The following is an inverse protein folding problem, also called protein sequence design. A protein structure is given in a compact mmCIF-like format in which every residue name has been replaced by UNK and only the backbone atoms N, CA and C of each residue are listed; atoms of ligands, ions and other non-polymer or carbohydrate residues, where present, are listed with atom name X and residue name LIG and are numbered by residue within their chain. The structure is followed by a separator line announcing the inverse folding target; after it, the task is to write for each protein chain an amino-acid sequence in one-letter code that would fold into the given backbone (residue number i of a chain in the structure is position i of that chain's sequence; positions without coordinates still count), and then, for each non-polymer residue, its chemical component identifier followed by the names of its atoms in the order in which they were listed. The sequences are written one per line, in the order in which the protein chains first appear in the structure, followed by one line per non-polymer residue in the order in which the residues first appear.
data_IF_811779932737
#
_entry.id   IF_811779932737
#
_cell.length_a   1.000
_cell.length_b   1.000
_cell.length_c   1.000
_cell.angle_alpha   90.00
_cell.angle_beta   90.00
_cell.angle_gamma   90.00
#
_symmetry.space_group_name_H-M   'P 1'
#
loop_
_entity.id
_entity.type
_entity.pdbx_description
1 polymer ?
#
# COMPACT_ATOMS: atom_id res chain seq x y z
N UNK A 1 11.32 -9.28 43.90
CA UNK A 1 12.21 -9.88 42.33
C UNK A 1 11.39 -10.46 41.37
N UNK A 2 10.79 -9.72 40.49
CA UNK A 2 9.76 -10.09 39.37
C UNK A 2 11.12 -10.35 38.73
N UNK A 3 11.27 -12.03 38.26
CA UNK A 3 11.95 -12.65 36.82
C UNK A 3 12.49 -12.23 35.68
N UNK A 4 12.79 -11.73 35.27
CA UNK A 4 13.03 -11.05 33.95
C UNK A 4 13.53 -12.58 33.24
N UNK A 5 12.64 -13.90 33.16
CA UNK A 5 12.22 -14.76 32.07
C UNK A 5 12.69 -13.68 30.96
N UNK A 6 13.98 -14.32 30.24
CA UNK A 6 15.04 -14.05 29.25
C UNK A 6 14.03 -14.52 28.25
N UNK A 7 12.75 -13.87 27.06
CA UNK A 7 12.24 -14.57 26.34
C UNK A 7 13.43 -15.15 24.90
N UNK A 8 14.08 -15.82 25.05
CA UNK A 8 14.51 -16.67 24.06
C UNK A 8 14.06 -16.00 23.01
N UNK A 9 13.79 -15.17 21.90
CA UNK A 9 13.12 -15.21 20.80
C UNK A 9 13.42 -16.01 19.83
N UNK A 10 13.08 -17.19 19.62
CA UNK A 10 13.55 -18.07 18.53
C UNK A 10 12.39 -17.62 17.01
N UNK A 11 13.08 -18.03 16.15
CA UNK A 11 12.34 -17.69 14.94
C UNK A 11 10.93 -18.71 14.93
N UNK A 12 11.03 -20.01 15.52
CA UNK A 12 9.45 -20.64 15.69
C UNK A 12 8.57 -19.95 16.81
N UNK A 13 8.74 -19.61 17.52
CA UNK A 13 8.06 -18.46 18.44
C UNK A 13 7.48 -17.83 17.50
N UNK A 14 8.32 -16.79 17.18
CA UNK A 14 7.56 -15.52 16.40
C UNK A 14 6.28 -16.14 15.71
N UNK A 15 6.64 -17.18 14.87
CA UNK A 15 5.82 -17.52 13.85
C UNK A 15 4.69 -17.97 14.68
N UNK A 16 4.45 -18.64 15.84
CA UNK A 16 3.83 -18.95 16.72
C UNK A 16 2.38 -17.65 16.96
N UNK A 17 3.65 -17.03 17.67
CA UNK A 17 2.70 -15.67 18.02
C UNK A 17 1.77 -15.22 17.05
N UNK A 18 2.46 -15.02 15.72
CA UNK A 18 1.72 -14.14 14.60
C UNK A 18 0.55 -14.87 14.24
N UNK A 19 0.72 -16.50 13.83
CA UNK A 19 -0.46 -17.15 13.96
C UNK A 19 -1.34 -16.89 15.01
N UNK A 20 -1.30 -17.17 16.41
CA UNK A 20 -2.07 -16.91 17.58
C UNK A 20 -2.79 -15.59 17.35
N UNK A 21 -2.08 -14.40 17.48
CA UNK A 21 -2.65 -13.01 17.04
C UNK A 21 -3.91 -13.23 15.97
N UNK A 22 -3.91 -13.92 14.59
CA UNK A 22 -4.43 -14.09 13.37
C UNK A 22 -5.70 -14.87 13.65
N UNK A 23 -5.12 -16.03 14.70
CA UNK A 23 -6.25 -16.93 15.05
C UNK A 23 -7.34 -16.82 16.12
N UNK A 24 -6.35 -15.56 17.09
CA UNK A 24 -7.43 -15.67 18.33
C UNK A 24 -7.50 -14.00 18.20
N UNK A 25 -6.02 -13.39 18.61
CA UNK A 25 -6.93 -12.08 18.76
C UNK A 25 -7.78 -11.22 18.55
N UNK A 26 -6.88 -11.61 17.05
CA UNK A 26 -7.41 -10.36 15.86
C UNK A 26 -9.26 -10.22 15.97
N UNK A 27 -9.51 -11.69 16.87
CA UNK A 27 -11.25 -11.62 16.88
C UNK A 27 -12.02 -10.78 18.13
N UNK A 28 -11.11 -10.61 19.03
CA UNK A 28 -11.40 -10.33 20.15
C UNK A 28 -11.54 -8.80 20.05
N UNK A 29 -12.88 -8.31 21.06
CA UNK A 29 -13.85 -6.74 20.26
C UNK A 29 -12.95 -5.61 20.84
N UNK A 30 -11.81 -5.89 22.27
CA UNK A 30 -10.64 -4.61 21.91
C UNK A 30 -9.49 -4.94 21.15
N UNK A 31 -9.49 -5.72 20.37
CA UNK A 31 -7.91 -5.70 19.96
C UNK A 31 -7.73 -4.87 18.74
N UNK A 32 -8.74 -3.74 18.37
CA UNK A 32 -8.97 -2.77 17.87
C UNK A 32 -10.01 -1.46 17.93
N UNK A 33 -9.58 -1.03 19.13
CA UNK A 33 -10.32 0.50 19.46
C UNK A 33 -10.63 0.99 18.90
N UNK A 34 -11.51 2.15 19.18
CA UNK A 34 -12.28 3.25 19.00
C UNK A 34 -11.06 4.31 18.90
N UNK A 35 -10.25 4.63 19.96
CA UNK A 35 -8.96 4.97 19.95
C UNK A 35 -7.67 4.47 19.74
N UNK A 36 -7.16 3.53 19.07
CA UNK A 36 -6.57 3.02 18.64
C UNK A 36 -5.85 4.19 17.26
N UNK A 37 -4.39 4.28 17.98
CA UNK A 37 -4.05 5.13 16.58
C UNK A 37 -3.73 4.79 15.16
N UNK A 38 -4.09 5.51 14.32
CA UNK A 38 -3.92 4.84 13.15
C UNK A 38 -2.76 3.82 12.60
N UNK A 39 -1.97 4.46 12.65
CA UNK A 39 -0.18 3.57 12.94
C UNK A 39 -0.29 2.24 13.11
N UNK A 40 -0.87 2.17 14.26
CA UNK A 40 -1.11 0.83 14.92
C UNK A 40 -1.94 -0.03 14.64
N UNK A 41 -3.02 0.91 14.39
CA UNK A 41 -4.31 -0.20 13.64
C UNK A 41 -3.75 -0.90 12.49
N UNK A 42 -3.07 -0.44 11.46
CA UNK A 42 -2.15 -0.61 10.32
C UNK A 42 -1.45 -1.97 10.63
N UNK A 43 -0.77 -1.11 11.42
CA UNK A 43 -0.23 -2.83 11.94
C UNK A 43 -0.63 -4.10 12.58
N UNK A 44 -2.00 -3.37 13.36
CA UNK A 44 -2.56 -4.80 13.61
C UNK A 44 -3.36 -5.64 12.63
N UNK A 45 -3.71 -4.89 11.51
CA UNK A 45 -4.38 -5.26 10.57
C UNK A 45 -3.19 -6.65 9.79
N UNK A 46 -2.17 -5.78 9.72
CA UNK A 46 -1.15 -6.72 9.28
C UNK A 46 -0.72 -7.97 10.19
N UNK A 47 -0.86 -7.89 11.74
CA UNK A 47 -0.89 -9.06 12.32
C UNK A 47 -1.86 -10.24 12.10
N UNK A 48 -3.38 -9.55 11.85
CA UNK A 48 -3.96 -10.43 12.15
C UNK A 48 -4.58 -11.31 10.22
N UNK A 49 -3.86 -10.60 9.37
CA UNK A 49 -3.57 -11.14 8.02
C UNK A 49 -2.45 -12.30 7.98
N UNK A 50 -2.32 -12.48 9.16
CA UNK A 50 -0.36 -12.90 9.66
C UNK A 50 0.71 -12.70 8.44
N UNK A 51 1.15 -11.21 8.86
CA UNK A 51 2.27 -10.74 8.20
C UNK A 51 2.57 -10.60 7.29
N UNK A 52 1.59 -10.95 6.34
CA UNK A 52 1.46 -11.21 4.79
C UNK A 52 1.65 -9.58 4.03
N UNK A 53 2.21 -9.51 2.92
CA UNK A 53 1.98 -8.09 1.81
C UNK A 53 0.58 -7.91 2.11
N UNK A 54 0.04 -6.37 1.92
CA UNK A 54 -1.28 -6.29 1.92
C UNK A 54 -1.25 -4.69 1.01
N UNK A 55 -2.41 -4.63 0.42
CA UNK A 55 -2.54 -3.28 -0.79
C UNK A 55 -3.22 -2.20 0.63
N UNK A 56 -3.09 -1.03 0.49
CA UNK A 56 -4.03 -0.55 1.13
C UNK A 56 -5.94 -0.49 0.96
N UNK A 57 -5.97 -0.83 -0.04
CA UNK A 57 -7.86 -1.06 0.06
C UNK A 57 -8.08 -2.02 0.64
N UNK A 58 -7.55 -3.16 1.01
CA UNK A 58 -7.91 -4.03 1.96
C UNK A 58 -7.70 -3.62 3.75
N UNK A 59 -6.52 -2.99 3.95
CA UNK A 59 -6.64 -1.92 4.94
C UNK A 59 -7.31 -1.23 5.20
N UNK A 60 -7.91 -0.25 4.44
CA UNK A 60 -8.64 0.68 3.91
C UNK A 60 -10.10 0.10 4.42
N UNK A 61 -10.35 -1.11 3.88
CA UNK A 61 -11.64 -2.09 4.24
C UNK A 61 -12.02 -2.80 5.56
N UNK A 62 -11.33 -2.99 5.95
CA UNK A 62 -10.89 -3.36 7.38
C UNK A 62 -11.15 -2.53 8.48
N UNK A 63 -10.22 -1.22 8.28
CA UNK A 63 -10.49 -0.44 9.46
C UNK A 63 -11.79 0.13 9.20
N UNK A 64 -12.39 0.33 8.33
CA UNK A 64 -13.53 1.25 7.91
C UNK A 64 -14.59 0.01 8.61
N UNK A 65 -14.70 -1.09 8.01
CA UNK A 65 -15.62 -2.12 8.82
C UNK A 65 -15.72 -2.46 10.15
N UNK A 66 -14.28 -2.09 10.80
CA UNK A 66 -14.23 -2.26 12.78
C UNK A 66 -14.30 -1.09 13.16
N UNK A 67 -14.27 0.16 12.38
CA UNK A 67 -14.64 1.49 12.72
C UNK A 67 -16.28 2.24 12.25
N UNK A 68 -16.93 1.30 11.77
CA UNK A 68 -18.04 1.67 10.85
C UNK A 68 -19.34 1.73 12.07
N UNK A 69 -19.56 1.35 13.72
CA UNK A 69 -19.98 2.31 14.41
C UNK A 69 -19.73 2.77 15.19
N UNK A 70 -18.22 3.30 15.25
CA UNK A 70 -17.35 4.23 15.82
C UNK A 70 -18.34 5.42 16.39
N UNK A 71 -18.63 6.01 17.71
CA UNK A 71 -18.84 7.64 17.36
C UNK A 71 -17.97 8.74 16.75
N UNK A 72 -16.93 8.64 16.76
CA UNK A 72 -16.07 9.14 16.13
C UNK A 72 -15.26 8.62 14.52
N UNK A 73 -15.93 8.73 13.82
CA UNK A 73 -14.93 8.69 12.10
C UNK A 73 -13.65 8.90 11.67
N UNK A 74 -12.93 7.79 11.45
CA UNK A 74 -11.88 8.60 11.32
C UNK A 74 -11.84 8.42 9.56
N UNK A 75 -10.44 8.93 8.91
CA UNK A 75 -10.71 8.91 7.56
C UNK A 75 -9.21 7.76 7.41
N UNK A 76 -10.06 6.96 6.96
CA UNK A 76 -8.98 5.48 6.52
C UNK A 76 -9.12 5.34 5.39
N UNK A 77 -8.91 6.32 4.65
CA UNK A 77 -8.98 6.14 3.10
C UNK A 77 -7.51 5.86 2.43
N UNK A 78 -7.51 4.97 1.34
CA UNK A 78 -5.89 3.91 0.94
C UNK A 78 -5.12 5.04 0.60
N UNK A 79 -5.05 6.58 0.57
CA UNK A 79 -4.52 7.64 0.31
C UNK A 79 -3.57 8.06 1.69
N UNK A 80 -4.38 7.99 2.29
CA UNK A 80 -3.96 8.25 3.95
C UNK A 80 -3.16 7.10 4.16
N UNK A 81 -3.53 5.81 4.01
CA UNK A 81 -2.77 4.81 4.29
C UNK A 81 -1.32 5.04 3.83
N UNK A 82 -1.40 5.12 2.28
CA UNK A 82 -0.06 5.08 1.71
C UNK A 82 0.84 6.57 2.08
N UNK A 83 0.13 7.32 2.25
CA UNK A 83 1.08 8.06 2.75
C UNK A 83 2.09 7.88 4.02
N UNK A 84 0.80 7.41 5.03
CA UNK A 84 1.10 7.19 6.47
C UNK A 84 2.21 5.86 6.84
N UNK A 85 2.09 4.90 5.58
CA UNK A 85 3.10 3.75 5.46
C UNK A 85 4.86 4.21 5.82
N UNK A 86 5.28 5.27 4.87
CA UNK A 86 6.43 5.79 5.01
C UNK A 86 7.17 6.27 6.23
N UNK A 87 6.12 6.84 7.35
CA UNK A 87 6.21 7.31 8.38
C UNK A 87 6.01 6.58 9.52
N UNK A 88 5.93 5.44 9.26
CA UNK A 88 5.78 4.25 10.19
C UNK A 88 6.85 3.56 10.68
N UNK A 89 8.36 4.27 10.86
CA UNK A 89 9.32 3.99 11.37
C UNK A 89 9.35 2.82 13.16
N UNK A 90 8.30 3.30 14.30
CA UNK A 90 8.31 2.47 15.12
C UNK A 90 7.58 0.95 14.97
N UNK A 91 6.53 0.75 13.84
CA UNK A 91 6.19 -0.69 13.52
C UNK A 91 7.14 -1.55 11.75
N UNK A 92 8.31 -0.80 11.69
CA UNK A 92 8.91 -1.55 10.72
C UNK A 92 8.72 -2.00 9.37
N UNK A 93 7.32 -1.04 8.91
CA UNK A 93 6.19 -1.48 7.73
C UNK A 93 7.23 -0.87 6.41
N UNK A 94 7.50 -1.76 6.09
CA UNK A 94 7.80 -1.21 4.11
C UNK A 94 7.34 -2.08 3.13
N UNK A 95 7.61 -1.13 2.00
CA UNK A 95 6.55 -1.44 0.77
C UNK A 95 7.53 -2.65 0.51
N UNK A 96 6.89 -3.81 -0.29
CA UNK A 96 7.17 -5.26 -1.03
C UNK A 96 7.13 -4.24 -3.04
N UNK A 97 8.58 -4.70 -3.35
CA UNK A 97 8.23 -4.75 -4.21
C UNK A 97 7.20 -5.12 -5.30
N UNK A 98 6.71 -4.54 -6.57
CA UNK A 98 6.14 -5.12 -7.21
C UNK A 98 6.58 -5.82 -8.12
N UNK A 99 5.67 -7.43 -8.12
CA UNK A 99 6.39 -8.62 -9.08
C UNK A 99 6.38 -7.71 -10.51
N UNK A 100 7.71 -8.33 -10.97
CA UNK A 100 8.64 -8.01 -12.22
C UNK A 100 7.57 -8.58 -13.43
N UNK A 101 6.62 -7.76 -14.44
CA UNK A 101 6.05 -7.88 -14.88
C UNK A 101 6.94 -9.17 -16.01
N UNK A 102 6.14 -10.44 -16.27
CA UNK A 102 6.70 -11.62 -16.77
C UNK A 102 6.37 -10.68 -18.08
N UNK A 103 8.07 -10.73 -19.22
CA UNK A 103 7.94 -10.08 -20.07
C UNK A 103 6.84 -11.05 -21.04
N UNK A 104 5.83 -10.61 -21.34
CA UNK A 104 4.71 -11.57 -22.35
C UNK A 104 5.89 -11.85 -23.92
N UNK A 105 6.12 -12.31 -24.70
CA UNK A 105 7.16 -11.93 -25.69
C UNK A 105 5.69 -11.51 -26.64
N UNK A 106 6.45 -10.25 -27.33
CA UNK A 106 5.79 -9.68 -28.26
C UNK A 106 5.41 -10.53 -29.29
N UNK A 107 4.55 -10.43 -29.68
CA UNK A 107 4.31 -11.22 -31.05
C UNK A 107 5.07 -10.65 -32.92
N UNK A 108 5.43 -11.00 -33.67
CA UNK A 108 6.27 -10.74 -34.33
C UNK A 108 5.62 -9.89 -35.54
N UNK A 109 5.82 -8.29 -35.54
CA UNK A 109 5.36 -7.73 -35.97
C UNK A 109 4.91 -7.78 -37.45
N UNK A 110 4.38 -7.88 -38.30
CA UNK A 110 3.49 -7.59 -39.65
C UNK A 110 3.92 -6.54 -40.13
N UNK A 111 4.61 -7.30 -41.12
CA UNK A 111 5.64 -5.91 -41.91
C UNK A 111 4.68 -5.77 -42.69
N UNK A 112 4.29 -4.13 -42.67
CA UNK A 112 3.24 -3.81 -43.95
C UNK A 112 4.16 -2.57 -44.28
N UNK A 113 4.81 -2.80 -45.51
CA UNK A 113 5.53 -1.70 -46.76
C UNK A 113 4.51 -1.06 -47.30
N UNK A 114 4.37 -0.01 -46.98
CA UNK A 114 4.41 1.21 -48.29
C UNK A 114 4.33 2.49 -48.24
N UNK A 115 5.62 3.25 -48.51
CA UNK A 115 6.11 4.28 -49.62
C UNK A 115 5.02 5.25 -49.83
N UNK A 116 6.03 6.54 -50.12
CA UNK A 116 6.03 7.65 -50.85
C UNK A 116 5.22 8.84 -50.25
N UNK A 117 5.60 9.57 -50.87
CA UNK A 117 5.06 11.27 -51.40
C UNK A 117 4.82 12.13 -50.18
N UNK A 118 5.20 13.52 -50.36
CA UNK A 118 5.80 13.86 -50.83
C UNK A 118 6.33 15.74 -49.96
N UNK A 119 7.20 16.71 -50.22
CA UNK A 119 7.41 17.85 -50.01
C UNK A 119 7.37 18.54 -48.64
N UNK A 120 8.66 18.74 -48.08
CA UNK A 120 8.82 20.17 -47.43
C UNK A 120 9.25 20.81 -48.62
N UNK A 121 9.12 22.22 -48.41
CA UNK A 121 9.82 23.15 -47.26
C UNK A 121 9.43 24.67 -47.00
N UNK A 122 9.70 25.28 -46.30
CA UNK A 122 9.89 26.58 -45.61
C UNK A 122 8.88 27.66 -46.02
N UNK A 123 8.46 28.71 -44.89
CA UNK A 123 8.90 30.56 -45.02
C UNK A 123 7.52 30.27 -44.07
N UNK A 124 8.52 31.43 -42.60
CA UNK A 124 7.93 32.65 -41.69
C UNK A 124 8.02 33.73 -42.22
N UNK A 125 7.62 35.21 -41.72
CA UNK A 125 6.59 35.26 -40.56
C UNK A 125 5.80 36.56 -40.48
N UNK A 126 5.20 37.06 -39.68
CA UNK A 126 5.16 38.48 -39.07
C UNK A 126 3.50 38.77 -39.18
N UNK A 127 3.18 39.06 -37.75
CA UNK A 127 2.58 40.27 -37.46
C UNK A 127 2.30 40.40 -35.88
N UNK A 128 3.27 41.02 -35.12
CA UNK A 128 2.26 41.39 -34.20
C UNK A 128 2.74 43.41 -33.71
N UNK A 129 1.27 43.46 -33.39
CA UNK A 129 1.50 44.88 -32.55
C UNK A 129 2.18 46.17 -33.86
N UNK A 130 1.49 47.43 -33.73
CA UNK A 130 0.53 47.89 -32.92
C UNK A 130 -0.46 49.09 -33.03
N UNK A 131 -1.69 49.53 -32.63
CA UNK A 131 -2.24 50.76 -32.80
C UNK A 131 -1.76 51.65 -31.90
N UNK A 132 -1.81 53.29 -32.32
CA UNK A 132 -1.85 54.40 -31.62
C UNK A 132 -0.70 54.50 -30.94
#
# INVERSE_FOLDING_TARGET
QQADDEISTDDKDLKQYIKRIADHCSKEQDYLLADTPLKEAIFRVMLSEGNRPLNAEDISGVLTSKWAMTPFPRNTSPEVIQRLLPASSNYCISRVPDPEPETVPEPPAAEISSAMADAMPESSPSEERAGE
#
